data_IF_085126081278
#
_entry.id   IF_085126081278
#
_cell.length_a   1.000
_cell.length_b   1.000
_cell.length_c   1.000
_cell.angle_alpha   90.00
_cell.angle_beta   90.00
_cell.angle_gamma   90.00
#
_symmetry.space_group_name_H-M   'P 1'
#
loop_
_entity.id
_entity.type
_entity.pdbx_description
1 polymer ?
#
# COMPACT_ATOMS: atom_id res chain seq x y z
N UNK A 1 7.76 4.77 -18.85
CA UNK A 1 8.22 4.09 -17.88
C UNK A 1 8.29 2.43 -18.46
N UNK A 2 9.66 2.20 -18.49
CA UNK A 2 9.57 0.71 -19.01
C UNK A 2 9.37 -0.40 -17.78
N UNK A 3 8.30 -1.22 -17.95
CA UNK A 3 8.08 -2.24 -17.12
C UNK A 3 8.33 -3.42 -17.60
N UNK A 4 9.09 -4.39 -17.23
CA UNK A 4 9.55 -5.58 -17.54
C UNK A 4 8.68 -6.83 -16.67
N UNK A 5 8.18 -7.79 -17.50
CA UNK A 5 8.01 -8.89 -15.99
C UNK A 5 9.26 -10.05 -16.54
N UNK A 6 10.06 -10.47 -15.80
CA UNK A 6 10.71 -11.26 -15.67
C UNK A 6 10.26 -13.16 -14.76
N UNK A 7 11.40 -13.65 -14.86
CA UNK A 7 11.06 -14.89 -13.60
C UNK A 7 12.52 -14.86 -13.18
N UNK A 8 12.19 -14.90 -11.27
CA UNK A 8 13.41 -14.68 -10.71
C UNK A 8 12.52 -15.97 -9.44
N UNK A 9 13.80 -16.55 -9.40
CA UNK A 9 13.78 -17.76 -8.61
C UNK A 9 12.91 -18.97 -9.08
N UNK A 10 11.69 -19.02 -9.76
CA UNK A 10 10.84 -19.58 -10.25
C UNK A 10 9.43 -19.04 -10.14
N UNK A 11 9.65 -17.57 -9.87
CA UNK A 11 8.12 -16.84 -9.98
C UNK A 11 8.37 -15.93 -11.05
N UNK A 12 7.38 -15.35 -11.75
CA UNK A 12 7.27 -13.64 -12.44
C UNK A 12 7.08 -12.65 -11.85
N UNK A 13 7.95 -11.94 -11.51
CA UNK A 13 7.90 -10.58 -10.98
C UNK A 13 7.67 -9.57 -12.41
N UNK A 14 7.51 -8.30 -11.41
CA UNK A 14 6.99 -6.99 -12.58
C UNK A 14 8.62 -5.85 -12.14
N UNK A 15 9.36 -5.58 -12.33
CA UNK A 15 10.07 -4.53 -12.53
C UNK A 15 9.89 -3.27 -13.04
N UNK A 16 10.46 -2.53 -12.62
CA UNK A 16 10.86 -1.18 -12.89
C UNK A 16 12.36 -0.47 -13.16
N UNK A 17 12.94 0.02 -14.19
CA UNK A 17 14.30 0.27 -14.82
C UNK A 17 15.01 0.27 -13.21
N UNK A 18 14.80 0.67 -12.15
CA UNK A 18 15.71 0.60 -11.24
C UNK A 18 15.29 0.43 -9.88
N UNK A 19 14.02 -0.57 -9.90
CA UNK A 19 13.09 -1.17 -8.75
C UNK A 19 12.29 -2.38 -8.69
N UNK A 20 12.30 -3.24 -8.22
CA UNK A 20 11.09 -4.28 -8.26
C UNK A 20 9.79 -3.28 -7.76
N UNK A 21 8.96 -3.60 -8.58
CA UNK A 21 7.55 -2.82 -9.03
C UNK A 21 6.88 -3.78 -8.59
N UNK A 22 6.80 -4.69 -8.59
CA UNK A 22 5.40 -5.63 -7.72
C UNK A 22 6.00 -6.99 -7.67
N UNK A 23 5.48 -7.88 -6.70
CA UNK A 23 6.21 -9.16 -6.14
C UNK A 23 7.63 -9.02 -5.73
N UNK A 24 8.01 -10.00 -5.50
CA UNK A 24 9.71 -10.33 -5.34
C UNK A 24 9.90 -9.05 -3.95
N UNK A 25 10.69 -8.75 -3.69
CA UNK A 25 11.19 -7.70 -2.40
C UNK A 25 9.98 -7.32 -2.20
N UNK A 26 9.33 -6.48 -2.90
CA UNK A 26 7.66 -5.47 -2.57
C UNK A 26 6.71 -6.28 -1.79
N UNK A 27 6.86 -7.56 -2.58
CA UNK A 27 5.34 -7.77 -1.56
C UNK A 27 5.82 -8.58 -0.87
N UNK A 28 7.61 -9.28 -0.44
CA UNK A 28 7.90 -8.99 1.35
C UNK A 28 7.24 -8.12 2.21
N UNK A 29 7.88 -6.89 1.79
CA UNK A 29 7.75 -5.79 2.33
C UNK A 29 6.14 -5.97 2.88
N UNK A 30 5.12 -5.79 2.30
CA UNK A 30 3.79 -5.29 2.23
C UNK A 30 2.91 -6.98 3.31
N UNK A 31 3.93 -7.45 2.94
CA UNK A 31 3.56 -9.07 3.54
C UNK A 31 3.54 -8.91 4.68
N UNK A 32 4.93 -8.60 5.81
CA UNK A 32 5.37 -8.14 6.87
C UNK A 32 4.34 -7.53 7.98
N UNK A 33 4.16 -5.98 6.61
CA UNK A 33 3.16 -4.96 7.20
C UNK A 33 2.03 -5.94 7.63
N UNK A 34 0.85 -6.43 6.76
CA UNK A 34 0.04 -7.06 6.83
C UNK A 34 0.67 -8.52 7.75
N UNK A 35 1.04 -9.14 8.36
CA UNK A 35 1.51 -9.44 9.36
C UNK A 35 1.47 -8.97 10.77
N UNK A 36 1.99 -7.68 10.78
CA UNK A 36 2.30 -6.60 12.08
C UNK A 36 0.81 -6.57 12.44
N UNK A 37 -0.29 -6.11 11.66
CA UNK A 37 -1.31 -5.82 11.94
C UNK A 37 -2.50 -6.66 12.02
N UNK A 38 -2.19 -8.33 11.41
CA UNK A 38 -2.28 -9.67 11.95
C UNK A 38 -3.40 -9.70 10.97
N UNK A 39 -3.35 -10.89 10.15
CA UNK A 39 -4.05 -11.70 9.32
C UNK A 39 -5.49 -11.95 9.81
N UNK A 40 -5.69 -12.60 11.46
CA UNK A 40 -7.07 -12.36 11.61
C UNK A 40 -8.25 -11.76 11.75
N UNK A 41 -7.29 -10.36 12.47
CA UNK A 41 -7.55 -9.12 12.16
C UNK A 41 -8.74 -8.76 10.91
N UNK A 42 -7.35 -8.79 10.00
CA UNK A 42 -7.66 -8.03 8.81
C UNK A 42 -8.63 -8.66 8.49
N UNK A 43 -8.75 -9.96 7.67
CA UNK A 43 -10.28 -11.17 8.09
C UNK A 43 -11.85 -10.57 8.48
N UNK A 44 -11.40 -9.91 9.84
CA UNK A 44 -12.57 -9.21 10.06
C UNK A 44 -12.79 -8.28 9.49
N UNK A 45 -12.84 -7.18 8.58
CA UNK A 45 -12.48 -6.20 8.00
C UNK A 45 -13.30 -6.13 6.82
N UNK A 46 -14.62 -5.07 6.71
CA UNK A 46 -15.04 -5.13 5.20
C UNK A 46 -14.58 -4.92 4.03
N UNK A 47 -13.82 -3.37 4.05
CA UNK A 47 -13.43 -2.88 2.92
C UNK A 47 -11.95 -2.36 3.26
N UNK A 48 -11.18 -2.66 2.19
CA UNK A 48 -10.18 -2.35 2.24
C UNK A 48 -9.51 -1.43 0.95
N UNK A 49 -9.03 -0.54 1.20
CA UNK A 49 -8.36 0.72 0.18
C UNK A 49 -6.75 0.40 0.13
N UNK A 50 -6.01 0.17 -1.24
CA UNK A 50 -4.87 0.10 -1.93
C UNK A 50 -4.86 1.55 -2.47
N UNK A 51 -3.50 2.19 -2.60
CA UNK A 51 -3.12 3.18 -3.07
C UNK A 51 -1.79 2.77 -3.67
N UNK A 52 -1.69 2.73 -5.25
CA UNK A 52 -0.84 1.98 -5.66
C UNK A 52 -0.72 0.17 -5.61
N UNK A 53 -1.22 0.19 -7.05
CA UNK A 53 -1.79 -1.52 -6.98
C UNK A 53 -0.74 -2.36 -7.61
N UNK A 54 0.31 -1.56 -8.52
CA UNK A 54 1.23 -2.14 -9.47
C UNK A 54 1.18 -3.70 -9.80
N UNK A 55 1.53 -4.19 -10.03
CA UNK A 55 1.28 -6.01 -10.01
C UNK A 55 -0.06 -6.49 -9.44
N UNK A 56 -0.69 -5.83 -8.59
CA UNK A 56 -1.58 -6.80 -7.82
C UNK A 56 -0.81 -7.63 -6.36
N UNK A 57 0.51 -7.80 -6.62
CA UNK A 57 1.51 -8.76 -5.56
C UNK A 57 0.49 -8.48 -3.80
N UNK A 58 0.18 -7.65 -3.17
CA UNK A 58 -0.58 -6.89 -2.03
C UNK A 58 -2.06 -7.39 -2.60
N UNK A 59 -2.53 -7.73 -3.16
CA UNK A 59 -3.89 -8.18 -3.57
C UNK A 59 -3.85 -9.42 -3.13
N UNK A 60 -3.40 -10.30 -3.68
CA UNK A 60 -2.62 -11.43 -3.94
C UNK A 60 -2.54 -12.20 -2.66
N UNK A 61 -1.69 -11.26 -1.90
CA UNK A 61 -1.66 -11.64 -0.33
C UNK A 61 -2.62 -11.61 0.40
N UNK A 62 -3.62 -10.38 0.56
CA UNK A 62 -4.54 -10.40 1.16
C UNK A 62 -5.86 -11.42 0.18
N UNK A 63 -5.85 -11.89 -0.43
CA UNK A 63 -6.82 -13.04 -1.08
C UNK A 63 -6.48 -14.43 -1.13
N UNK A 64 -5.10 -14.88 -1.31
CA UNK A 64 -4.61 -16.06 -0.87
C UNK A 64 -4.06 -16.61 0.53
N UNK A 65 -3.28 -15.78 1.18
CA UNK A 65 -2.61 -15.92 2.49
C UNK A 65 -4.17 -15.48 3.70
N UNK A 66 -4.29 -14.07 3.58
CA UNK A 66 -5.32 -13.77 4.35
C UNK A 66 -6.73 -14.49 4.37
N UNK A 67 -6.79 -14.81 3.26
CA UNK A 67 -8.41 -15.38 2.64
C UNK A 67 -9.58 -14.13 2.76
N UNK A 68 -9.28 -12.98 2.92
CA UNK A 68 -9.96 -11.80 3.07
C UNK A 68 -11.33 -11.47 2.10
N UNK A 69 -12.49 -11.85 2.76
CA UNK A 69 -13.75 -11.98 1.48
C UNK A 69 -14.34 -10.27 1.45
N UNK A 70 -14.13 -10.00 2.00
CA UNK A 70 -14.69 -7.91 2.13
C UNK A 70 -14.50 -7.45 0.69
N UNK A 71 -14.85 -6.10 0.42
CA UNK A 71 -13.85 -5.76 -0.61
C UNK A 71 -12.97 -5.05 -0.91
N UNK A 72 -12.26 -4.35 -1.62
CA UNK A 72 -10.90 -4.33 -2.16
C UNK A 72 -11.09 -3.23 -3.50
N UNK A 73 -10.69 -2.05 -2.86
CA UNK A 73 -10.82 -0.87 -3.72
C UNK A 73 -9.42 -0.83 -3.81
N UNK A 74 -8.93 -0.56 -5.20
CA UNK A 74 -7.28 -0.64 -5.72
C UNK A 74 -7.39 0.58 -6.31
N UNK A 75 -6.62 1.63 -6.46
CA UNK A 75 -6.08 2.54 -6.84
C UNK A 75 -4.91 2.91 -7.67
N UNK A 76 -4.61 2.97 -9.32
CA UNK A 76 -3.29 3.06 -9.69
C UNK A 76 -3.46 3.65 -10.81
N UNK A 77 -2.35 4.79 -11.15
CA UNK A 77 -2.43 5.73 -12.02
C UNK A 77 -1.92 5.09 -13.15
N UNK A 78 -1.28 4.21 -13.49
CA UNK A 78 -0.59 3.30 -14.77
C UNK A 78 -1.23 2.54 -14.86
N UNK A 79 -2.15 2.60 -16.09
CA UNK A 79 -3.45 1.92 -16.79
C UNK A 79 -2.58 0.65 -17.49
N UNK A 80 -1.55 0.62 -17.94
CA UNK A 80 -0.34 -0.43 -18.28
C UNK A 80 0.24 -1.55 -17.36
N UNK A 81 0.07 -1.37 -16.01
CA UNK A 81 1.00 -1.89 -15.30
C UNK A 81 -1.14 -2.67 -14.52
N UNK A 82 -1.69 -2.14 -14.84
CA UNK A 82 -3.27 -3.03 -14.68
C UNK A 82 -3.45 -3.90 -15.75
N UNK A 83 -3.06 -3.86 -16.78
CA UNK A 83 -3.15 -4.68 -17.96
C UNK A 83 -2.11 -6.15 -17.58
N UNK A 84 -0.91 -5.68 -17.40
CA UNK A 84 0.06 -6.40 -17.14
C UNK A 84 -0.16 -7.28 -15.97
N UNK A 85 -0.68 -6.41 -14.92
CA UNK A 85 -1.48 -7.68 -13.85
C UNK A 85 -2.69 -8.47 -14.07
N UNK A 86 -3.44 -7.86 -14.89
CA UNK A 86 -4.50 -9.22 -15.31
C UNK A 86 -4.03 -9.92 -16.13
N UNK A 87 -3.02 -9.64 -17.27
CA UNK A 87 -2.74 -11.03 -18.41
C UNK A 87 -1.77 -11.92 -17.74
N UNK A 88 -0.75 -11.22 -16.49
CA UNK A 88 0.13 -12.23 -16.14
C UNK A 88 0.49 -12.72 -14.87
N UNK A 89 -0.55 -11.93 -14.19
CA UNK A 89 -0.87 -12.15 -12.56
C UNK A 89 -2.37 -12.51 -11.77
N UNK A 90 -3.33 -12.31 -12.94
CA UNK A 90 -4.45 -12.73 -12.85
C UNK A 90 -5.22 -11.92 -12.03
N UNK A 91 -4.80 -10.57 -11.96
CA UNK A 91 -5.36 -9.56 -10.54
C UNK A 91 -7.24 -9.58 -11.32
N UNK A 92 -7.61 -9.88 -12.63
CA UNK A 92 -8.90 -10.10 -12.96
C UNK A 92 -9.90 -11.28 -12.25
N UNK A 93 -9.02 -11.92 -11.87
CA UNK A 93 -10.12 -13.28 -11.77
C UNK A 93 -10.57 -13.17 -10.06
N UNK A 94 -9.76 -12.14 -9.20
CA UNK A 94 -10.01 -11.62 -7.64
C UNK A 94 -11.51 -11.08 -7.63
N UNK A 95 -12.56 -12.28 -6.99
CA UNK A 95 -14.05 -11.86 -6.61
C UNK A 95 -13.81 -10.38 -5.70
N UNK A 96 -14.63 -9.69 -5.55
CA UNK A 96 -14.63 -8.33 -4.96
C UNK A 96 -13.49 -7.39 -4.78
N UNK A 97 -12.99 -7.31 -5.97
CA UNK A 97 -11.64 -6.42 -6.31
C UNK A 97 -12.23 -5.55 -6.76
N UNK A 98 -12.58 -4.22 -7.32
CA UNK A 98 -12.47 -3.19 -7.83
C UNK A 98 -10.63 -2.36 -7.99
N UNK A 99 -10.89 -2.06 -9.17
CA UNK A 99 -9.36 -1.52 -9.97
C UNK A 99 -9.90 -0.10 -10.43
N UNK A 100 -9.39 0.94 -10.05
CA UNK A 100 -10.09 2.07 -10.55
C UNK A 100 -8.51 2.82 -10.87
N UNK A 101 -8.26 3.21 -12.25
CA UNK A 101 -7.81 3.66 -13.20
C UNK A 101 -7.69 4.86 -12.77
N UNK A 102 -6.69 5.85 -11.65
CA UNK A 102 -6.66 7.45 -11.33
C UNK A 102 -5.66 7.49 -10.54
N UNK A 103 -5.07 8.79 -10.37
CA UNK A 103 -3.93 9.62 -9.64
C UNK A 103 -4.94 9.45 -7.93
N UNK A 104 -3.96 8.93 -7.08
CA UNK A 104 -4.39 8.42 -5.45
C UNK A 104 -4.76 9.73 -4.81
N UNK A 105 -3.76 10.61 -5.38
CA UNK A 105 -4.09 12.02 -4.36
C UNK A 105 -5.51 12.51 -5.07
N UNK A 106 -6.24 12.53 -6.17
CA UNK A 106 -7.42 12.70 -6.73
C UNK A 106 -8.42 12.08 -5.95
N UNK A 107 -8.18 10.40 -6.17
CA UNK A 107 -9.27 9.53 -5.88
C UNK A 107 -9.27 10.27 -3.96
N UNK A 108 -8.45 10.20 -3.35
CA UNK A 108 -8.59 10.36 -1.62
C UNK A 108 -9.10 11.86 -1.36
N UNK A 109 -9.38 13.05 -2.47
CA UNK A 109 -9.94 14.16 -2.28
C UNK A 109 -11.26 14.06 -2.70
N UNK A 110 -12.00 12.97 -3.66
CA UNK A 110 -13.65 12.48 -4.08
C UNK A 110 -14.05 11.76 -3.33
N UNK A 111 -13.56 10.94 -2.94
CA UNK A 111 -13.87 9.25 -2.42
C UNK A 111 -14.68 10.04 -0.70
N UNK A 112 -16.05 9.28 -0.57
CA UNK A 112 -16.51 9.64 0.69
C UNK A 112 -16.55 8.09 1.40
N UNK A 113 -16.39 6.89 1.02
CA UNK A 113 -15.91 5.96 1.41
C UNK A 113 -15.01 5.39 2.67
N UNK A 114 -15.49 4.77 3.48
CA UNK A 114 -14.72 4.43 4.59
C UNK A 114 -14.25 2.88 4.72
N UNK A 115 -12.68 2.80 5.10
CA UNK A 115 -12.48 1.99 4.84
C UNK A 115 -11.31 1.22 6.37
N UNK A 116 -11.17 -0.38 6.61
CA UNK A 116 -11.08 -0.75 7.61
C UNK A 116 -9.09 -0.45 7.78
N UNK A 117 -9.14 -0.85 6.58
CA UNK A 117 -7.67 -0.61 6.23
C UNK A 117 -7.05 0.06 5.27
N UNK A 118 -6.32 1.02 5.42
CA UNK A 118 -5.70 1.86 4.35
C UNK A 118 -4.22 1.34 4.02
N UNK A 119 -3.81 0.71 2.38
CA UNK A 119 -2.48 0.41 2.09
C UNK A 119 -2.11 1.65 1.32
N UNK A 120 -0.65 2.26 1.47
CA UNK A 120 0.22 3.04 0.75
C UNK A 120 0.96 2.81 0.74
N UNK A 121 1.22 2.73 -1.03
CA UNK A 121 2.29 1.88 -1.33
C UNK A 121 2.79 2.53 -2.55
N UNK A 122 2.68 4.04 -2.73
CA UNK A 122 3.32 4.95 -4.01
C UNK A 122 4.03 5.33 -4.08
N UNK A 123 5.16 4.70 -4.93
CA UNK A 123 6.36 5.13 -5.86
C UNK A 123 6.57 5.58 -6.90
N UNK A 124 7.25 6.91 -7.49
CA UNK A 124 7.62 6.83 -8.56
C UNK A 124 9.47 6.39 -9.06
N UNK A 125 9.39 5.22 -9.31
CA UNK A 125 10.68 4.49 -9.02
C UNK A 125 11.12 4.29 -7.63
N UNK A 126 12.30 5.14 -7.15
CA UNK A 126 12.32 5.19 -5.83
C UNK A 126 12.17 6.47 -4.80
N UNK A 127 11.19 6.99 -5.70
CA UNK A 127 11.12 8.50 -4.88
C UNK A 127 9.78 8.33 -4.73
N UNK A 128 9.13 8.85 -3.19
CA UNK A 128 8.00 8.63 -2.77
C UNK A 128 7.73 10.96 -3.33
N UNK A 129 5.77 10.11 -3.98
CA UNK A 129 5.76 11.88 -3.43
C UNK A 129 5.39 12.54 -2.53
N UNK A 130 5.29 13.98 -2.95
CA UNK A 130 5.85 14.70 -1.38
C UNK A 130 4.16 14.86 -0.69
N UNK A 131 3.38 15.02 -1.45
CA UNK A 131 1.67 14.83 -1.23
C UNK A 131 1.57 13.98 -0.32
N UNK A 132 2.00 13.12 -0.04
CA UNK A 132 1.77 11.61 1.23
C UNK A 132 2.77 12.06 2.72
N UNK A 133 2.50 12.89 2.49
CA UNK A 133 3.67 13.75 4.02
C UNK A 133 2.37 15.09 4.27
N UNK A 134 1.96 15.08 3.44
CA UNK A 134 1.37 16.81 3.38
C UNK A 134 0.34 16.77 4.10
N UNK A 135 -0.03 17.69 5.37
CA UNK A 135 -0.93 17.37 6.13
C UNK A 135 -2.52 17.19 5.37
N UNK A 136 -2.99 17.40 4.64
CA UNK A 136 -4.31 17.52 4.19
C UNK A 136 -4.36 16.26 3.50
N UNK A 137 -3.08 15.62 2.73
CA UNK A 137 -3.61 13.94 2.74
C UNK A 137 -3.39 13.39 3.83
N UNK A 138 -2.74 13.73 4.56
CA UNK A 138 -2.99 13.08 6.03
C UNK A 138 -4.16 12.94 6.65
N UNK A 139 -4.87 14.59 6.75
CA UNK A 139 -6.25 14.76 7.11
C UNK A 139 -7.42 13.52 6.27
N UNK A 140 -7.17 13.73 5.04
CA UNK A 140 -8.06 13.05 4.70
C UNK A 140 -8.02 11.26 4.42
N UNK A 141 -7.22 11.17 4.36
CA UNK A 141 -6.85 9.58 4.79
C UNK A 141 -7.31 9.11 6.12
N UNK A 142 -7.03 9.95 6.98
CA UNK A 142 -7.57 9.91 8.67
C UNK A 142 -9.39 10.11 8.65
N UNK A 143 -9.53 10.86 7.43
CA UNK A 143 -10.80 11.03 7.51
C UNK A 143 -12.06 9.17 7.40
N UNK A 144 -11.18 9.19 5.93
CA UNK A 144 -11.62 8.10 5.26
C UNK A 144 -11.63 6.47 5.76
N UNK A 145 -10.35 6.80 6.73
CA UNK A 145 -10.29 5.59 7.94
C UNK A 145 -11.30 5.21 9.04
N UNK A 146 -12.07 4.14 9.48
CA UNK A 146 -12.68 3.65 10.37
C UNK A 146 -12.37 3.94 11.97
N UNK A 147 -12.98 4.30 12.62
CA UNK A 147 -12.54 3.95 14.22
C UNK A 147 -11.88 2.25 14.12
N UNK A 148 -10.98 2.19 14.56
CA UNK A 148 -9.82 0.94 14.64
C UNK A 148 -9.34 0.25 13.54
N UNK A 149 -9.90 0.59 12.47
CA UNK A 149 -9.21 0.41 11.07
C UNK A 149 -7.38 1.26 11.45
N UNK A 150 -6.48 0.65 9.99
CA UNK A 150 -4.99 0.19 9.86
C UNK A 150 -4.83 1.23 8.59
N UNK A 151 -3.58 2.13 8.82
CA UNK A 151 -3.50 2.58 7.11
C UNK A 151 -1.78 1.93 7.92
N UNK A 152 -1.70 0.96 6.64
CA UNK A 152 -0.25 0.38 6.75
C UNK A 152 0.98 1.32 5.23
N UNK A 153 1.00 1.84 5.76
CA UNK A 153 2.40 2.64 5.00
C UNK A 153 3.97 2.43 4.50
N UNK A 154 4.14 1.98 3.22
CA UNK A 154 5.26 1.78 2.77
C UNK A 154 6.47 2.84 2.37
N UNK A 155 6.92 2.83 3.34
CA UNK A 155 8.14 3.94 2.72
C UNK A 155 9.42 3.45 2.26
N UNK A 156 10.33 4.45 1.63
CA UNK A 156 11.46 4.23 1.47
C UNK A 156 12.44 5.13 2.48
N UNK A 157 13.66 4.80 3.01
CA UNK A 157 14.91 5.66 3.38
C UNK A 157 16.06 5.19 2.73
N UNK A 158 16.87 5.93 2.20
CA UNK A 158 17.89 6.21 1.35
C UNK A 158 18.61 6.72 2.24
N UNK A 159 18.28 8.22 2.02
CA UNK A 159 19.35 9.10 3.09
C UNK A 159 18.58 9.44 4.49
N UNK A 160 19.30 10.37 5.16
CA UNK A 160 19.05 11.09 6.68
C UNK A 160 17.54 11.93 6.27
N UNK A 161 17.71 13.14 4.89
CA UNK A 161 16.27 13.29 4.82
C UNK A 161 15.48 13.06 5.09
N UNK A 162 14.90 11.64 4.27
CA UNK A 162 13.97 10.57 4.29
C UNK A 162 13.91 10.12 5.69
N UNK A 163 14.97 9.85 6.45
CA UNK A 163 14.61 9.48 7.67
C UNK A 163 13.89 10.46 8.55
N UNK A 164 14.42 11.60 8.51
CA UNK A 164 13.62 12.92 9.30
C UNK A 164 12.12 13.20 8.74
N UNK A 165 12.14 13.08 7.29
CA UNK A 165 10.87 12.61 7.03
C UNK A 165 9.84 11.75 7.55
N UNK A 166 10.06 10.44 7.54
CA UNK A 166 9.51 9.63 8.69
C UNK A 166 9.33 10.06 10.02
N UNK A 167 10.34 10.72 10.51
CA UNK A 167 10.29 11.25 12.10
C UNK A 167 9.25 12.19 11.93
N UNK A 168 8.80 13.53 11.13
CA UNK A 168 8.55 14.34 11.11
C UNK A 168 6.87 13.83 10.79
N UNK A 169 6.97 12.84 10.39
CA UNK A 169 5.35 12.31 9.74
C UNK A 169 4.75 11.87 10.87
N UNK A 170 5.97 10.68 11.36
CA UNK A 170 4.36 10.41 12.85
C UNK A 170 4.39 10.96 13.81
N UNK A 171 5.11 12.52 13.85
CA UNK A 171 4.83 13.43 14.96
C UNK A 171 3.51 14.16 14.45
N UNK A 172 2.81 13.87 13.12
CA UNK A 172 1.85 14.54 12.96
C UNK A 172 0.17 14.34 13.47
N UNK A 173 0.13 12.40 13.82
CA UNK A 173 -0.73 12.18 14.38
C UNK A 173 -0.64 12.51 15.93
N UNK A 174 -2.04 13.14 16.47
CA UNK A 174 -1.70 12.73 17.84
C UNK A 174 -2.51 11.54 18.54
N UNK A 175 -2.89 11.79 20.35
CA UNK A 175 -3.46 10.73 20.78
C UNK A 175 -4.56 9.59 20.24
N UNK A 176 -5.25 10.35 19.43
CA UNK A 176 -6.09 8.92 19.04
C UNK A 176 -6.08 8.32 17.79
N UNK A 177 -4.44 8.26 18.26
CA UNK A 177 -3.91 7.20 17.16
C UNK A 177 -2.18 6.41 17.64
N UNK A 178 -2.36 5.24 17.06
CA UNK A 178 -1.56 4.09 18.12
C UNK A 178 -0.75 4.16 16.19
N UNK A 179 0.70 4.45 16.67
CA UNK A 179 1.38 4.33 15.41
C UNK A 179 2.69 3.46 16.11
N UNK A 180 3.25 2.49 15.20
CA UNK A 180 4.41 1.60 15.53
C UNK A 180 5.34 1.63 14.03
N UNK A 181 6.36 2.27 13.81
CA UNK A 181 7.57 2.50 13.14
C UNK A 181 8.14 0.99 12.75
N UNK A 182 8.47 0.36 11.86
CA UNK A 182 8.81 -0.84 11.47
C UNK A 182 10.32 -0.61 10.59
N UNK A 183 11.70 -0.24 10.85
CA UNK A 183 12.85 -0.18 10.56
C UNK A 183 13.39 -1.29 9.55
N UNK A 184 14.17 -0.87 8.10
CA UNK A 184 15.16 -1.76 7.35
C UNK A 184 14.34 -3.15 7.21
N UNK A 185 13.06 -2.89 6.40
CA UNK A 185 12.60 -3.89 6.04
C UNK A 185 13.00 -4.31 5.07
N UNK A 186 13.45 -5.39 4.43
CA UNK A 186 14.30 -5.48 2.80
C UNK A 186 15.23 -4.11 2.96
N UNK A 187 16.14 -3.93 3.30
CA UNK A 187 17.55 -3.22 3.44
C UNK A 187 16.71 -1.28 3.54
N UNK A 188 15.60 -0.65 2.43
CA UNK A 188 15.41 0.69 2.49
C UNK A 188 14.10 0.86 2.90
N UNK A 189 13.33 -0.17 3.09
CA UNK A 189 11.74 -0.06 3.74
C UNK A 189 11.48 0.53 4.82
N UNK A 190 10.86 1.53 5.44
CA UNK A 190 9.98 1.21 6.63
C UNK A 190 8.79 1.03 6.55
N UNK A 191 8.29 0.48 7.47
CA UNK A 191 6.74 0.47 7.57
C UNK A 191 6.63 1.21 8.57
N UNK A 192 4.89 1.79 8.37
CA UNK A 192 4.10 2.42 8.98
C UNK A 192 2.99 1.29 9.74
N UNK A 193 2.77 0.74 10.72
CA UNK A 193 1.43 0.86 10.97
C UNK A 193 0.58 1.91 11.71
N UNK A 194 -0.55 2.18 11.62
CA UNK A 194 -1.24 3.16 12.44
C UNK A 194 -2.52 2.73 12.57
N UNK A 195 -3.01 2.53 13.79
CA UNK A 195 -4.13 2.39 14.05
C UNK A 195 -5.08 3.20 14.87
N UNK A 196 -6.15 3.64 14.51
CA UNK A 196 -7.25 4.91 14.63
C UNK A 196 -7.87 4.51 16.12
N UNK A 197 -7.93 5.47 16.95
CA UNK A 197 -8.61 4.54 18.47
C UNK A 197 -10.14 5.32 18.37
N UNK A 198 -9.80 6.53 17.77
CA UNK A 198 -10.98 7.30 18.44
C UNK A 198 -11.22 7.81 17.14
#
# INVERSE_FOLDING_TARGET
>A
KNLEVTWNNGYLVLDSENTNYSFGSLQRVLKKGLKYIGYERINTFENILILGVAGGSVIETIKNDIKFKGKITGVEIDATAIEIANKYFGLNNYKNVEIIIEDAFEFVLKTKEKYDLIVIDIFQDTTMPNFLFEDFFINRINFLLNVNGFILFNTMVLDYQERRRNVDYKNKFDSNYSIRLYPKIEVHNELFTIKKLA
#
